data_IF_380239675635
#
_entry.id   IF_380239675635
#
_cell.length_a   1.000
_cell.length_b   1.000
_cell.length_c   1.000
_cell.angle_alpha   90.00
_cell.angle_beta   90.00
_cell.angle_gamma   90.00
#
_symmetry.space_group_name_H-M   'P 1'
#
loop_
_entity.id
_entity.type
_entity.pdbx_description
1 polymer ?
#
# COMPACT_ATOMS: atom_id res chain seq x y z
N UNK A 1 0.99 -6.91 25.44
CA UNK A 1 2.18 -7.06 24.79
C UNK A 1 2.25 -8.68 24.67
N UNK A 2 2.32 -9.14 23.31
CA UNK A 2 3.56 -10.30 22.87
C UNK A 2 4.49 -10.10 22.57
N UNK A 3 5.22 -11.08 23.12
CA UNK A 3 6.88 -10.66 22.46
C UNK A 3 7.40 -12.06 22.54
N UNK A 4 8.46 -12.92 21.48
CA UNK A 4 9.06 -13.63 21.43
C UNK A 4 8.27 -15.16 22.26
N UNK A 5 7.38 -14.94 21.90
CA UNK A 5 6.28 -16.23 22.59
C UNK A 5 6.26 -17.30 21.54
N UNK A 6 7.05 -17.67 20.51
CA UNK A 6 7.22 -18.37 19.30
C UNK A 6 7.93 -18.18 18.12
N UNK A 7 7.63 -18.57 17.19
CA UNK A 7 8.21 -17.89 16.08
C UNK A 7 6.93 -16.87 15.07
N UNK A 8 5.70 -17.37 15.08
CA UNK A 8 4.82 -16.51 14.79
C UNK A 8 4.23 -16.17 16.43
N UNK A 9 3.52 -14.60 16.39
CA UNK A 9 3.58 -14.71 17.63
C UNK A 9 1.57 -15.08 17.50
N UNK A 10 1.02 -14.84 16.57
CA UNK A 10 -0.37 -15.22 16.72
C UNK A 10 -0.61 -15.80 15.07
N UNK A 11 -1.26 -16.79 15.24
CA UNK A 11 -1.44 -17.93 14.17
C UNK A 11 -3.15 -18.25 14.25
N UNK A 12 -4.02 -17.92 13.00
CA UNK A 12 -5.45 -17.98 13.00
C UNK A 12 -5.59 -18.98 11.50
N UNK A 13 -6.27 -19.80 11.62
CA UNK A 13 -7.05 -20.66 10.45
C UNK A 13 -8.25 -20.78 11.08
N UNK A 14 -9.03 -20.30 10.28
CA UNK A 14 -10.60 -20.71 10.27
C UNK A 14 -11.13 -19.72 11.42
N UNK A 15 -10.65 -18.91 12.00
CA UNK A 15 -10.50 -18.51 13.58
C UNK A 15 -10.95 -16.63 13.01
N UNK A 16 -11.47 -15.75 13.86
CA UNK A 16 -11.50 -14.89 13.86
C UNK A 16 -10.31 -14.14 15.12
N UNK A 17 -9.44 -13.03 14.96
CA UNK A 17 -9.08 -12.50 15.83
C UNK A 17 -9.41 -10.82 15.88
N UNK A 18 -9.60 -10.37 17.19
CA UNK A 18 -9.37 -8.93 17.32
C UNK A 18 -8.32 -9.07 18.35
N UNK A 19 -7.68 -7.59 17.79
CA UNK A 19 -6.76 -6.95 18.79
C UNK A 19 -6.86 -5.21 19.13
N UNK A 20 -6.89 -4.66 20.77
CA UNK A 20 -7.22 -3.75 20.90
C UNK A 20 -5.87 -3.42 22.09
N UNK A 21 -5.97 -2.28 21.61
CA UNK A 21 -4.45 -1.84 22.44
C UNK A 21 -3.34 -2.11 23.18
N UNK A 22 -2.80 -3.03 22.09
CA UNK A 22 -1.92 -4.14 22.28
C UNK A 22 -0.54 -3.94 21.32
N UNK A 23 0.07 -4.73 21.58
CA UNK A 23 1.64 -4.47 21.21
C UNK A 23 2.31 -6.10 20.39
N UNK A 24 2.54 -6.24 19.58
CA UNK A 24 3.25 -8.07 19.19
C UNK A 24 4.35 -7.70 18.51
N UNK A 25 5.58 -8.10 19.05
CA UNK A 25 7.09 -7.52 19.07
C UNK A 25 8.10 -8.65 18.94
N UNK A 26 9.39 -8.48 17.77
CA UNK A 26 10.26 -8.93 18.28
C UNK A 26 9.91 -10.83 18.02
N UNK A 27 8.94 -11.05 17.02
CA UNK A 27 9.29 -12.27 16.58
C UNK A 27 10.02 -12.88 15.57
N UNK A 28 10.69 -14.42 15.07
CA UNK A 28 11.46 -15.25 14.54
C UNK A 28 10.78 -14.86 12.86
N UNK A 29 9.71 -14.76 12.97
CA UNK A 29 9.11 -14.76 11.30
C UNK A 29 8.08 -13.58 11.44
N UNK A 30 6.63 -13.67 10.68
CA UNK A 30 5.85 -13.00 11.18
C UNK A 30 4.84 -12.60 12.13
N UNK A 31 4.66 -11.78 13.06
CA UNK A 31 4.01 -11.19 14.11
C UNK A 31 2.89 -11.76 13.81
N UNK A 32 2.32 -11.84 13.18
CA UNK A 32 0.61 -12.36 12.77
C UNK A 32 0.37 -12.89 11.47
N UNK A 33 -0.16 -14.02 11.35
CA UNK A 33 -0.41 -15.32 10.04
C UNK A 33 -2.28 -15.37 10.28
N UNK A 34 -2.77 -14.89 9.01
CA UNK A 34 -4.24 -14.86 9.17
C UNK A 34 -4.46 -15.92 7.93
N UNK A 35 -5.29 -17.03 8.32
CA UNK A 35 -5.21 -18.17 6.93
C UNK A 35 -6.91 -18.53 7.22
N UNK A 36 -7.66 -18.04 6.34
CA UNK A 36 -8.91 -18.30 5.80
C UNK A 36 -9.51 -17.57 7.38
N UNK A 37 -9.26 -16.29 7.57
CA UNK A 37 -9.15 -15.82 9.21
C UNK A 37 -9.55 -14.08 8.94
N UNK A 38 -10.43 -13.60 9.48
CA UNK A 38 -11.14 -12.31 9.62
C UNK A 38 -10.35 -11.81 10.71
N UNK A 39 -9.78 -10.65 10.55
CA UNK A 39 -9.16 -9.82 11.81
C UNK A 39 -9.14 -8.57 11.83
N UNK A 40 -9.60 -7.88 12.97
CA UNK A 40 -9.55 -6.38 13.31
C UNK A 40 -8.50 -5.96 14.14
N UNK A 41 -8.00 -4.78 13.56
CA UNK A 41 -6.83 -4.02 15.05
C UNK A 41 -7.68 -2.68 14.90
N UNK A 42 -7.33 -2.53 16.18
CA UNK A 42 -7.45 -1.13 17.14
C UNK A 42 -6.76 -0.57 17.67
N UNK A 43 -5.74 0.83 18.03
CA UNK A 43 -4.67 1.15 18.80
C UNK A 43 -3.47 -0.02 19.22
N UNK A 44 -3.25 -0.71 18.31
CA UNK A 44 -2.60 -1.63 18.58
C UNK A 44 -0.80 -1.40 17.62
N UNK A 45 0.18 -1.82 17.70
CA UNK A 45 1.54 -1.46 17.13
C UNK A 45 1.71 -3.62 17.07
N UNK A 46 2.55 -3.65 15.69
CA UNK A 46 2.85 -4.87 15.01
C UNK A 46 4.48 -4.62 14.86
N UNK A 47 5.68 -4.77 15.33
CA UNK A 47 6.94 -4.21 15.31
C UNK A 47 8.20 -4.85 14.84
N UNK A 48 9.12 -4.60 14.81
CA UNK A 48 10.48 -5.41 14.76
C UNK A 48 10.38 -6.87 14.59
N UNK A 49 9.21 -8.09 13.87
CA UNK A 49 9.52 -8.76 13.53
C UNK A 49 9.92 -9.43 12.34
N UNK A 50 10.80 -10.41 12.48
CA UNK A 50 11.76 -10.91 11.22
C UNK A 50 10.79 -10.82 10.36
N UNK A 51 9.54 -11.93 10.16
CA UNK A 51 8.95 -11.96 9.15
C UNK A 51 7.85 -9.91 8.61
N UNK A 52 6.70 -10.65 7.86
CA UNK A 52 5.57 -9.90 8.02
C UNK A 52 5.25 -9.11 9.27
N UNK A 53 4.88 -7.78 9.55
CA UNK A 53 4.26 -7.23 10.74
C UNK A 53 2.94 -8.32 10.69
N UNK A 54 2.02 -8.42 9.47
CA UNK A 54 0.69 -9.14 9.55
C UNK A 54 0.68 -9.38 8.09
N UNK A 55 0.61 -11.35 7.80
CA UNK A 55 0.61 -11.57 6.86
C UNK A 55 -0.79 -12.38 6.49
N UNK A 56 -1.41 -12.77 5.20
CA UNK A 56 -2.77 -12.37 5.39
C UNK A 56 -2.98 -13.23 4.30
N UNK A 57 -3.21 -15.06 4.17
CA UNK A 57 -3.84 -15.78 2.98
C UNK A 57 -5.03 -16.47 3.26
N UNK A 58 -5.03 -16.79 2.05
CA UNK A 58 -6.42 -18.05 1.60
C UNK A 58 -8.04 -17.06 2.08
N UNK A 59 -8.38 -15.88 1.34
CA UNK A 59 -9.42 -15.42 2.03
C UNK A 59 -9.54 -15.06 2.91
N UNK A 60 -8.61 -14.38 3.88
CA UNK A 60 -8.56 -13.55 5.00
C UNK A 60 -9.03 -12.16 4.74
N UNK A 61 -9.96 -11.75 5.64
CA UNK A 61 -10.27 -10.21 6.18
C UNK A 61 -9.36 -9.53 7.11
N UNK A 62 -8.66 -8.27 7.13
CA UNK A 62 -7.89 -7.85 7.56
C UNK A 62 -8.25 -5.99 7.63
N UNK A 63 -8.75 -5.68 9.00
CA UNK A 63 -9.07 -4.31 9.17
C UNK A 63 -8.33 -3.67 10.00
N UNK A 64 -7.94 -3.02 10.04
CA UNK A 64 -6.79 -1.75 11.22
C UNK A 64 -7.42 -0.63 10.91
N UNK A 65 -7.57 0.29 12.29
CA UNK A 65 -7.63 1.66 12.27
C UNK A 65 -6.25 1.99 13.76
N UNK A 66 -6.19 3.39 13.54
CA UNK A 66 -5.06 4.01 14.56
C UNK A 66 -3.69 2.93 14.85
N UNK A 67 -3.04 2.34 14.06
CA UNK A 67 -2.20 1.15 14.50
C UNK A 67 -0.99 1.44 13.68
N UNK A 68 0.37 1.05 13.85
CA UNK A 68 1.32 1.07 13.55
C UNK A 68 1.95 -0.06 13.29
N UNK A 69 2.43 -0.41 12.32
CA UNK A 69 3.29 -1.69 11.57
C UNK A 69 4.77 -1.22 11.09
N UNK A 70 5.53 -1.40 12.13
CA UNK A 70 7.06 -1.12 11.87
C UNK A 70 8.10 -2.10 11.99
N UNK A 71 9.23 -1.52 11.68
CA UNK A 71 10.94 -2.36 11.75
C UNK A 71 10.61 -3.58 11.04
N UNK A 72 9.58 -4.17 10.83
CA UNK A 72 9.47 -5.46 10.43
C UNK A 72 10.08 -5.78 8.99
N UNK A 73 10.88 -6.89 9.02
CA UNK A 73 12.01 -7.28 7.71
C UNK A 73 11.91 -7.46 6.84
N UNK A 74 10.08 -8.76 6.40
CA UNK A 74 10.14 -8.39 5.39
C UNK A 74 9.07 -7.33 4.98
N UNK A 75 7.81 -6.98 5.67
CA UNK A 75 7.15 -5.35 5.17
C UNK A 75 6.13 -5.22 6.48
N UNK A 76 5.12 -4.30 6.53
CA UNK A 76 4.27 -4.05 6.89
C UNK A 76 2.82 -5.42 6.34
N UNK A 77 2.82 -5.61 5.84
CA UNK A 77 1.13 -6.20 5.47
C UNK A 77 1.67 -6.78 3.85
N UNK A 78 1.47 -8.41 4.18
CA UNK A 78 1.71 -9.28 3.03
C UNK A 78 -0.17 -9.36 2.44
N UNK A 79 -0.79 -9.68 1.89
CA UNK A 79 -1.95 -10.53 1.05
C UNK A 79 -1.74 -11.09 0.13
N UNK A 80 -2.46 -12.29 0.03
CA UNK A 80 -2.07 -13.31 -0.89
C UNK A 80 -3.99 -13.79 -1.01
N UNK A 81 -4.24 -13.54 -2.21
CA UNK A 81 -6.00 -14.03 -1.83
C UNK A 81 -7.01 -13.51 -1.22
N UNK A 82 -6.69 -12.33 -0.58
CA UNK A 82 -7.28 -11.68 0.91
C UNK A 82 -7.64 -10.46 0.63
N UNK A 83 -8.30 -9.68 1.18
CA UNK A 83 -8.68 -8.19 1.43
C UNK A 83 -8.19 -7.31 2.90
N UNK A 84 -8.19 -6.03 2.81
CA UNK A 84 -7.85 -5.61 3.77
C UNK A 84 -8.16 -4.16 3.64
N UNK A 85 -8.93 -3.71 4.82
CA UNK A 85 -8.81 -2.20 4.99
C UNK A 85 -7.91 -1.26 5.91
N UNK A 86 -7.71 -0.31 5.79
CA UNK A 86 -6.39 0.60 6.91
C UNK A 86 -6.97 1.74 6.39
N UNK A 87 -7.57 2.09 8.06
CA UNK A 87 -8.65 3.39 7.97
C UNK A 87 -7.80 4.11 9.07
N UNK A 88 -8.07 4.98 9.11
CA UNK A 88 -7.97 6.45 10.26
C UNK A 88 -6.88 6.04 10.95
N UNK A 89 -5.64 6.71 9.99
CA UNK A 89 -4.60 6.88 11.18
C UNK A 89 -3.64 5.80 11.22
N UNK A 90 -3.72 4.89 10.35
CA UNK A 90 -3.19 3.74 10.37
C UNK A 90 -1.59 3.82 9.59
N UNK A 91 -0.40 3.30 10.07
CA UNK A 91 0.56 3.96 9.52
C UNK A 91 1.90 2.52 8.99
N UNK A 92 2.17 2.73 8.11
CA UNK A 92 2.97 1.03 7.31
C UNK A 92 4.56 1.84 7.18
N UNK A 93 5.58 2.08 8.30
CA UNK A 93 6.29 2.56 8.68
C UNK A 93 7.53 2.13 8.99
N UNK A 94 8.59 2.82 8.33
CA UNK A 94 10.02 1.86 8.48
C UNK A 94 10.15 0.78 8.59
N UNK A 95 9.88 -0.08 7.62
CA UNK A 95 9.92 -1.76 7.28
C UNK A 95 10.81 -1.66 6.75
N UNK A 96 11.87 -2.75 6.76
CA UNK A 96 13.54 -3.20 6.35
C UNK A 96 12.98 -4.12 5.00
N UNK A 97 11.25 -3.92 4.09
CA UNK A 97 11.04 -4.42 3.28
C UNK A 97 9.89 -3.79 2.60
N UNK A 98 9.39 -3.98 1.74
CA UNK A 98 8.24 -3.27 1.39
C UNK A 98 6.99 -3.01 1.89
N UNK A 99 6.19 -1.73 2.21
CA UNK A 99 5.71 -1.22 2.90
C UNK A 99 4.41 -2.30 3.13
N UNK A 100 3.44 -2.50 1.56
CA UNK A 100 2.70 -3.34 1.54
C UNK A 100 2.70 -4.02 -0.10
N UNK A 101 2.41 -5.59 0.17
CA UNK A 101 2.60 -6.32 -1.20
C UNK A 101 0.96 -7.20 -0.92
N UNK A 102 0.46 -7.09 -2.19
CA UNK A 102 -1.24 -7.30 -2.58
C UNK A 102 -0.88 -8.70 -3.54
N UNK A 103 -1.13 -9.38 -3.39
CA UNK A 103 -0.87 -10.38 -4.80
C UNK A 103 -2.39 -11.68 -4.80
N UNK A 104 -2.16 -12.31 -6.23
CA UNK A 104 -3.40 -13.36 -6.26
C UNK A 104 -4.58 -12.63 -6.29
N UNK A 105 -5.17 -11.88 -6.84
CA UNK A 105 -6.65 -11.11 -6.39
C UNK A 105 -6.72 -10.91 -4.80
N UNK A 106 -5.93 -9.99 -4.67
CA UNK A 106 -6.12 -9.49 -3.96
C UNK A 106 -6.45 -8.40 -3.94
N UNK A 107 -7.29 -7.64 -2.26
CA UNK A 107 -7.77 -6.01 -2.31
C UNK A 107 -7.58 -5.24 -1.28
N UNK A 108 -6.80 -4.04 -1.87
CA UNK A 108 -6.78 -2.95 -0.75
C UNK A 108 -7.58 -1.74 -0.51
N UNK A 109 -8.12 -1.67 0.59
CA UNK A 109 -8.69 0.02 0.97
C UNK A 109 -7.88 0.68 1.92
N UNK A 110 -7.31 1.89 1.39
CA UNK A 110 -6.25 2.77 2.38
C UNK A 110 -7.22 3.81 2.30
N UNK A 111 -7.49 4.21 3.32
CA UNK A 111 -8.47 5.54 4.01
C UNK A 111 -7.58 6.40 5.04
N UNK A 112 -7.33 7.53 4.59
CA UNK A 112 -6.60 8.51 5.65
C UNK A 112 -5.20 8.06 6.45
N UNK A 113 -4.59 7.33 5.97
CA UNK A 113 -3.40 6.33 6.23
C UNK A 113 -1.77 6.40 5.41
N UNK A 114 -0.96 6.19 5.92
CA UNK A 114 0.26 6.50 5.54
C UNK A 114 1.04 5.67 5.54
N UNK A 115 1.65 4.93 4.55
CA UNK A 115 2.72 4.23 4.02
C UNK A 115 4.29 5.03 3.47
N UNK A 116 4.95 5.21 5.02
CA UNK A 116 6.14 5.73 4.27
C UNK A 116 7.69 5.17 5.03
N UNK A 117 8.99 5.62 4.33
CA UNK A 117 9.94 5.15 5.81
C UNK A 117 10.38 3.53 4.81
N UNK A 118 9.72 2.62 4.42
CA UNK A 118 10.02 1.47 3.78
C UNK A 118 11.13 1.30 3.26
N UNK A 119 12.22 0.30 3.22
CA UNK A 119 12.80 0.34 1.99
C UNK A 119 13.19 -0.12 0.87
N UNK A 120 11.98 -0.83 0.71
CA UNK A 120 11.53 -1.25 -0.50
C UNK A 120 10.17 -0.58 -1.06
N UNK A 121 9.43 -0.99 -1.79
CA UNK A 121 8.58 -0.37 -2.49
C UNK A 121 7.41 0.15 -1.44
N UNK A 122 6.74 0.82 -1.41
CA UNK A 122 5.44 1.17 -0.51
C UNK A 122 4.47 0.89 -0.57
N UNK A 123 3.75 0.39 -1.52
CA UNK A 123 2.53 -0.61 -1.67
C UNK A 123 2.70 -0.99 -3.25
N UNK A 124 2.94 -2.55 -3.44
CA UNK A 124 3.27 -3.48 -4.47
C UNK A 124 2.03 -4.08 -4.77
N UNK A 125 1.58 -4.24 -6.17
CA UNK A 125 0.32 -4.52 -6.72
C UNK A 125 0.39 -5.39 -7.63
N UNK A 126 0.38 -7.12 -7.63
CA UNK A 126 0.13 -7.49 -8.34
C UNK A 126 -1.38 -8.88 -8.87
N UNK A 127 -1.39 -8.50 -9.90
CA UNK A 127 -2.89 -9.44 -10.16
C UNK A 127 -3.80 -9.11 -9.18
N UNK A 128 -4.05 -7.91 -8.87
CA UNK A 128 -4.92 -7.38 -7.64
C UNK A 128 -5.16 -5.60 -7.72
N UNK A 129 -6.03 -5.56 -6.54
CA UNK A 129 -6.46 -4.13 -6.74
C UNK A 129 -6.40 -3.05 -5.55
N UNK A 130 -6.37 -1.83 -5.97
CA UNK A 130 -6.41 -0.86 -4.69
C UNK A 130 -6.93 0.59 -4.93
N UNK A 131 -7.97 0.70 -3.75
CA UNK A 131 -8.30 1.68 -3.62
C UNK A 131 -7.61 2.94 -2.56
N UNK A 132 -7.51 4.12 -3.33
CA UNK A 132 -6.99 5.07 -2.26
C UNK A 132 -7.09 6.16 -1.77
N UNK A 133 -7.46 6.77 -0.94
CA UNK A 133 -8.10 8.01 -0.88
C UNK A 133 -7.35 8.96 0.74
N UNK A 134 -7.01 10.21 0.44
CA UNK A 134 -6.76 10.95 1.55
C UNK A 134 -5.45 10.67 2.42
N UNK A 135 -4.54 9.32 1.24
CA UNK A 135 -3.37 8.70 1.90
C UNK A 135 -2.31 9.33 1.92
N UNK A 136 -1.00 9.47 2.64
CA UNK A 136 0.51 9.92 2.42
C UNK A 136 1.25 8.81 2.11
N UNK A 137 2.04 8.56 1.02
CA UNK A 137 2.69 7.40 0.14
C UNK A 137 4.19 7.88 0.06
N UNK A 138 5.17 8.05 1.57
CA UNK A 138 6.46 8.92 1.23
C UNK A 138 7.46 8.40 1.50
N UNK A 139 8.64 8.62 0.88
CA UNK A 139 10.16 8.51 1.48
C UNK A 139 10.25 6.91 1.74
N UNK A 140 9.86 6.16 0.62
CA UNK A 140 9.75 4.81 0.41
C UNK A 140 11.21 4.43 -0.71
N UNK A 141 12.03 3.52 -0.31
CA UNK A 141 13.05 3.25 -0.80
C UNK A 141 12.76 2.74 -2.21
N UNK A 142 12.06 2.33 -2.58
CA UNK A 142 11.45 1.88 -4.35
C UNK A 142 10.26 2.98 -4.55
N UNK A 143 10.00 2.28 -5.69
CA UNK A 143 8.57 2.95 -6.13
C UNK A 143 7.26 3.26 -4.84
N UNK A 144 6.67 4.26 -5.07
CA UNK A 144 5.63 4.74 -3.98
C UNK A 144 4.44 3.64 -4.26
N UNK A 145 4.00 3.52 -5.56
CA UNK A 145 3.04 2.96 -5.81
C UNK A 145 3.63 1.82 -7.05
N UNK A 146 2.99 0.62 -7.35
CA UNK A 146 4.06 0.33 -8.24
C UNK A 146 2.89 -1.08 -8.77
N UNK A 147 2.39 -0.92 -9.76
CA UNK A 147 1.20 -2.18 -10.58
C UNK A 147 1.91 -3.02 -11.39
N UNK A 148 1.76 -4.05 -11.48
CA UNK A 148 2.02 -5.16 -12.67
C UNK A 148 1.39 -6.24 -12.43
N UNK A 149 1.11 -6.81 -13.51
CA UNK A 149 0.28 -8.29 -14.19
C UNK A 149 -0.83 -7.59 -14.09
N UNK A 150 -1.78 -6.64 -14.81
CA UNK A 150 -3.50 -6.39 -14.84
C UNK A 150 -4.02 -6.12 -13.94
N UNK A 151 -2.59 -5.72 -12.80
CA UNK A 151 -3.36 -4.69 -12.20
C UNK A 151 -4.19 -3.35 -12.17
N UNK A 152 -5.01 -3.09 -10.69
CA UNK A 152 -6.21 -1.95 -11.01
C UNK A 152 -5.54 -0.52 -9.85
N UNK A 153 -6.03 0.79 -10.17
CA UNK A 153 -5.49 1.18 -9.12
C UNK A 153 -6.60 2.27 -9.16
N UNK A 154 -7.06 2.63 -8.22
CA UNK A 154 -7.95 4.11 -7.75
C UNK A 154 -7.45 4.86 -6.76
N UNK A 155 -6.74 6.13 -7.18
CA UNK A 155 -5.89 6.98 -6.33
C UNK A 155 -6.48 8.59 -6.31
N UNK A 156 -7.25 8.78 -5.03
CA UNK A 156 -7.66 9.95 -5.37
C UNK A 156 -7.52 10.85 -3.70
N UNK A 157 -6.92 12.23 -3.90
CA UNK A 157 -7.07 12.96 -2.67
C UNK A 157 -5.83 12.59 -1.97
N UNK A 158 -4.72 12.34 -2.29
CA UNK A 158 -3.60 11.63 -1.66
C UNK A 158 -2.48 12.39 -2.50
N UNK A 159 -1.11 12.05 -1.58
CA UNK A 159 0.24 12.79 -1.83
C UNK A 159 1.14 11.19 -1.80
N UNK A 160 1.86 11.65 -2.80
CA UNK A 160 2.82 10.57 -3.35
C UNK A 160 4.29 11.05 -3.67
N UNK A 161 5.42 11.14 -2.39
CA UNK A 161 6.42 12.01 -2.51
C UNK A 161 7.49 12.20 -2.32
N UNK A 162 8.77 11.78 -2.70
CA UNK A 162 10.08 12.01 -2.44
C UNK A 162 10.51 10.31 -2.03
N UNK A 163 9.75 9.36 -3.30
CA UNK A 163 10.09 7.83 -2.83
C UNK A 163 11.55 7.98 -4.10
N UNK A 164 12.31 6.90 -3.52
CA UNK A 164 13.37 6.45 -4.57
C UNK A 164 13.49 6.41 -6.19
N UNK A 165 12.33 5.96 -6.47
CA UNK A 165 12.38 5.61 -7.47
C UNK A 165 11.25 6.46 -8.24
N UNK A 166 10.37 5.68 -8.20
CA UNK A 166 8.77 6.45 -9.10
C UNK A 166 7.48 6.88 -8.35
N UNK A 167 7.23 7.66 -8.43
CA UNK A 167 5.84 7.70 -7.53
C UNK A 167 4.78 6.89 -7.99
N UNK A 168 4.38 6.82 -9.25
CA UNK A 168 3.48 5.53 -9.16
C UNK A 168 3.96 5.03 -10.83
N UNK A 169 4.59 3.61 -10.96
CA UNK A 169 4.58 3.01 -11.92
C UNK A 169 3.87 1.88 -11.99
N UNK A 170 3.48 1.82 -13.86
CA UNK A 170 2.34 0.97 -14.02
C UNK A 170 3.23 -0.29 -15.14
N UNK A 171 3.27 -1.17 -14.89
CA UNK A 171 3.79 -2.56 -15.98
C UNK A 171 1.75 -3.18 -16.07
N UNK A 172 1.40 -3.11 -17.57
CA UNK A 172 0.15 -3.77 -18.32
C UNK A 172 -0.52 -3.77 -17.08
N UNK A 173 -0.84 -2.19 -16.69
CA UNK A 173 -1.64 -2.24 -15.62
C UNK A 173 -2.72 -1.08 -15.66
N UNK A 174 -3.52 -0.77 -15.29
CA UNK A 174 -4.53 -0.05 -14.80
C UNK A 174 -4.64 1.27 -13.92
N UNK A 175 -4.47 2.57 -14.25
CA UNK A 175 -5.19 3.32 -13.42
C UNK A 175 -5.84 5.01 -13.35
N UNK A 176 -6.84 4.85 -12.29
CA UNK A 176 -7.43 6.06 -11.75
C UNK A 176 -7.02 7.04 -11.10
N UNK A 177 -6.50 8.09 -11.49
CA UNK A 177 -5.79 8.91 -10.88
C UNK A 177 -6.02 10.79 -10.69
N UNK A 178 -6.70 10.99 -9.72
CA UNK A 178 -7.69 12.50 -9.71
C UNK A 178 -6.95 12.94 -8.67
N UNK A 179 -6.85 14.45 -8.26
CA UNK A 179 -7.07 15.75 -7.65
C UNK A 179 -5.69 14.88 -6.61
N UNK A 180 -4.59 14.43 -6.78
CA UNK A 180 -3.39 13.94 -5.82
C UNK A 180 -2.07 15.15 -6.39
N UNK A 181 -1.60 15.13 -5.01
CA UNK A 181 -0.57 15.43 -5.46
C UNK A 181 0.99 14.40 -5.58
N UNK A 182 1.65 14.32 -6.91
CA UNK A 182 3.06 13.75 -6.84
C UNK A 182 4.44 14.61 -7.27
N UNK A 183 5.24 14.28 -6.16
CA UNK A 183 6.14 14.96 -6.11
C UNK A 183 7.45 14.67 -5.48
N UNK A 184 8.54 15.12 -6.27
CA UNK A 184 10.08 14.80 -5.48
C UNK A 184 10.47 13.47 -5.76
N UNK A 185 9.49 12.41 -6.35
CA UNK A 185 9.80 11.11 -6.53
C UNK A 185 11.44 11.13 -7.39
N UNK A 186 12.53 10.54 -7.48
CA UNK A 186 13.87 10.60 -7.81
C UNK A 186 13.87 10.20 -9.10
N UNK A 187 13.28 9.46 -9.37
CA UNK A 187 12.76 8.84 -11.14
C UNK A 187 11.44 9.84 -12.12
N UNK A 188 10.46 8.57 -12.07
CA UNK A 188 8.91 9.55 -12.35
C UNK A 188 8.16 9.91 -11.37
N UNK A 189 7.59 11.09 -11.92
CA UNK A 189 5.96 10.88 -11.26
C UNK A 189 5.16 9.84 -11.48
N UNK A 190 4.80 10.16 -12.90
CA UNK A 190 3.93 8.52 -13.12
C UNK A 190 4.54 7.61 -14.61
N UNK A 191 5.31 7.01 -13.76
CA UNK A 191 5.91 5.81 -15.50
C UNK A 191 4.75 4.91 -15.45
N UNK A 192 4.35 4.88 -17.02
CA UNK A 192 3.39 3.77 -17.69
C UNK A 192 4.72 2.99 -18.09
N UNK A 193 4.36 1.60 -18.70
CA UNK A 193 4.97 0.90 -19.12
C UNK A 193 4.63 -0.47 -19.70
N UNK A 194 4.51 -0.92 -21.14
CA UNK A 194 3.91 -2.31 -21.71
C UNK A 194 2.49 -1.16 -22.35
N UNK A 195 1.43 -2.29 -22.01
CA UNK A 195 0.00 -1.94 -22.27
C UNK A 195 -0.40 -1.08 -21.78
N UNK A 196 -0.12 -0.09 -20.48
CA UNK A 196 -0.62 0.49 -19.39
C UNK A 196 -1.53 1.80 -20.20
N UNK A 197 -2.38 1.69 -18.94
CA UNK A 197 -3.34 2.51 -19.25
C UNK A 197 -3.83 3.59 -17.93
N UNK A 198 -3.58 5.17 -17.91
CA UNK A 198 -3.67 5.80 -16.57
C UNK A 198 -4.64 7.07 -17.09
N UNK A 199 -5.72 7.34 -16.35
CA UNK A 199 -6.79 8.45 -16.92
C UNK A 199 -6.95 8.65 -15.37
N UNK A 200 -7.63 10.22 -15.60
CA UNK A 200 -8.13 11.20 -14.22
C UNK A 200 -7.86 12.98 -14.97
N UNK A 201 -7.66 13.31 -13.85
CA UNK A 201 -7.49 14.89 -13.60
C UNK A 201 -7.05 15.82 -12.64
N UNK A 202 -6.77 16.76 -12.45
CA UNK A 202 -6.03 17.95 -11.02
C UNK A 202 -5.32 16.89 -10.48
N UNK A 203 -4.15 16.64 -11.29
CA UNK A 203 -3.30 15.97 -10.41
C UNK A 203 -1.96 17.49 -10.44
N UNK A 204 -1.66 17.21 -9.43
CA UNK A 204 -0.09 18.25 -9.31
C UNK A 204 0.82 17.24 -9.30
N UNK A 205 1.31 17.27 -10.65
CA UNK A 205 2.46 16.54 -10.93
C UNK A 205 4.25 17.14 -11.34
N UNK A 206 4.65 17.36 -10.26
CA UNK A 206 6.15 18.48 -10.63
C UNK A 206 7.29 17.79 -9.40
N UNK A 207 8.73 18.35 -9.64
CA UNK A 207 9.62 18.08 -9.06
C UNK A 207 9.86 16.70 -8.97
N UNK A 208 9.89 15.69 -9.57
CA UNK A 208 9.88 14.55 -10.14
C UNK A 208 11.18 14.55 -11.10
N UNK A 209 12.21 13.47 -11.13
CA UNK A 209 13.28 12.87 -12.47
C UNK A 209 12.74 13.32 -13.60
N UNK A 210 11.39 13.04 -14.37
CA UNK A 210 10.64 13.02 -15.09
C UNK A 210 9.30 13.30 -14.43
N UNK A 211 8.03 14.39 -15.18
CA UNK A 211 7.12 14.37 -13.96
C UNK A 211 5.85 13.01 -14.65
N UNK A 212 6.20 13.04 -16.13
CA UNK A 212 5.47 12.02 -16.93
C UNK A 212 6.18 11.07 -17.58
N UNK A 213 6.10 9.94 -17.67
CA UNK A 213 6.97 9.40 -19.16
C UNK A 213 5.66 9.34 -20.39
N UNK A 214 6.55 8.62 -21.65
CA UNK A 214 5.50 9.15 -22.89
C UNK A 214 4.27 8.59 -22.29
N UNK A 215 3.19 8.54 -23.01
CA UNK A 215 1.77 8.08 -23.03
C UNK A 215 0.62 8.06 -22.07
N UNK A 216 1.40 8.92 -21.25
CA UNK A 216 0.73 9.59 -20.15
C UNK A 216 -0.31 10.99 -20.65
N UNK A 217 -1.54 10.60 -20.74
CA UNK A 217 -2.17 11.83 -20.98
C UNK A 217 -2.22 13.12 -20.45
N UNK A 218 -2.33 14.05 -20.86
CA UNK A 218 -2.03 15.78 -20.70
C UNK A 218 -3.26 15.93 -19.49
N UNK A 219 -4.37 15.26 -19.84
CA UNK A 219 -5.31 15.67 -19.12
C UNK A 219 -5.32 15.41 -17.47
N UNK A 220 -4.33 14.30 -16.88
CA UNK A 220 -3.99 14.24 -15.32
C UNK A 220 -3.64 15.19 -15.10
N UNK A 221 -3.55 16.83 -15.37
CA UNK A 221 -2.80 18.02 -15.05
C UNK A 221 -3.99 18.79 -14.88
N UNK A 222 -5.45 18.35 -15.66
CA UNK A 222 -6.23 19.77 -16.77
C UNK A 222 -7.08 19.72 -15.31
N UNK A 223 -7.98 20.51 -15.19
CA UNK A 223 -9.03 20.31 -14.17
C UNK A 223 -9.96 19.39 -14.65
N UNK A 224 -11.09 19.32 -14.05
CA UNK A 224 -11.97 17.84 -14.20
C UNK A 224 -13.08 18.88 -15.74
N UNK A 225 -13.29 18.03 -16.56
CA UNK A 225 -13.35 18.79 -17.44
C UNK A 225 -14.95 18.42 -17.23
N UNK A 226 -16.19 19.34 -17.23
CA UNK A 226 -17.54 19.13 -17.05
C UNK A 226 -18.27 18.76 -18.11
N UNK A 227 -18.73 17.72 -18.16
CA UNK A 227 -19.64 16.97 -19.34
C UNK A 227 -19.42 15.74 -20.17
N UNK A 228 -18.26 15.09 -20.14
CA UNK A 228 -18.00 13.91 -21.18
C UNK A 228 -18.30 12.28 -19.95
N UNK A 229 -19.24 12.84 -18.78
CA UNK A 229 -19.46 11.29 -18.06
C UNK A 229 -21.01 11.74 -17.51
N UNK A 230 -22.07 11.93 -18.41
CA UNK A 230 -23.08 11.63 -17.93
C UNK A 230 -24.20 10.62 -18.92
#
# INVERSE_FOLDING_TARGET
TLRANGDVAIMTENATLTVLDSSIIEHPKSGVVLDNSPASFSDSFVNDNVGWAIEAINESAFMTARSTFSGNSLGGLSLTRSVAALLDETFIIDNLGIGVAISDRAAILLLESTISGNTGTGLSIDTSSASIRGATITGNGGDGLHLFNQSVLSLVLSDISDNDASGIHLEVSVASVRENTIQNNAEFGILIEGASLVSGYANTITGNGTDVSAGVPPELTLPRQAGIDE
#
